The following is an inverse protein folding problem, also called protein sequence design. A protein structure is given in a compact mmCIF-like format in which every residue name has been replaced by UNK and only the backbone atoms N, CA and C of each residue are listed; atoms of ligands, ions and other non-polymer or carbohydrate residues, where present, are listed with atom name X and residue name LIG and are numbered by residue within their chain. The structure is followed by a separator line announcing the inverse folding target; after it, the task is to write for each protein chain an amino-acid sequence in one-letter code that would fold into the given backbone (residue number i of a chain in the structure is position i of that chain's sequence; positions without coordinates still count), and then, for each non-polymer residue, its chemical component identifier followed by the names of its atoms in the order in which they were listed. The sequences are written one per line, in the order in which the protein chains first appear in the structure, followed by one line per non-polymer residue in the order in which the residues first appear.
data_IF_649521267441
#
_entry.id   IF_649521267441
#
_cell.length_a   1.000
_cell.length_b   1.000
_cell.length_c   1.000
_cell.angle_alpha   90.00
_cell.angle_beta   90.00
_cell.angle_gamma   90.00
#
_symmetry.space_group_name_H-M   'P 1'
#
loop_
_entity.id
_entity.type
_entity.pdbx_description
1 polymer ?
#
# COMPACT_ATOMS: atom_id res chain seq x y z
N UNK A 1 16.39 -4.36 2.10
CA UNK A 1 15.67 -5.19 1.98
C UNK A 1 14.70 -5.10 0.67
N UNK A 2 14.09 -5.31 -0.28
CA UNK A 2 12.81 -4.73 -0.82
C UNK A 2 11.61 -5.62 -0.39
N UNK A 3 11.10 -4.46 -0.01
CA UNK A 3 9.41 -5.17 0.70
C UNK A 3 7.97 -4.82 0.30
N UNK A 4 6.99 -5.56 0.15
CA UNK A 4 5.62 -5.06 0.66
C UNK A 4 5.15 -4.25 1.83
N UNK A 5 4.55 -3.04 1.28
CA UNK A 5 3.71 -2.48 2.79
C UNK A 5 2.88 -1.76 2.42
N UNK A 6 1.90 -2.27 3.71
CA UNK A 6 0.52 -1.25 3.41
C UNK A 6 0.55 -0.14 4.39
N UNK A 7 0.57 1.06 3.43
CA UNK A 7 0.48 2.32 3.80
C UNK A 7 -0.96 2.85 4.30
N UNK A 8 -1.41 3.33 4.58
CA UNK A 8 -2.58 4.42 4.96
C UNK A 8 -2.38 5.47 4.49
N UNK A 9 -3.33 6.00 3.30
CA UNK A 9 -3.13 6.78 2.45
C UNK A 9 -4.64 7.45 2.68
N UNK A 10 -4.91 8.29 3.27
CA UNK A 10 -6.29 9.60 3.49
C UNK A 10 -6.38 10.63 2.52
N UNK A 11 -6.05 10.52 1.15
CA UNK A 11 -5.83 11.25 0.02
C UNK A 11 -5.60 12.95 0.44
N UNK A 12 -4.61 13.30 1.94
CA UNK A 12 -4.56 14.31 2.12
C UNK A 12 -3.73 14.78 1.33
N UNK A 13 -3.94 16.13 0.21
CA UNK A 13 -2.92 16.99 0.01
C UNK A 13 -2.14 17.47 0.11
N UNK A 14 -1.78 18.00 1.36
CA UNK A 14 -0.95 18.66 2.86
C UNK A 14 -0.24 17.97 3.19
N UNK A 15 -0.70 16.54 3.46
CA UNK A 15 0.21 15.41 4.31
C UNK A 15 0.51 14.18 3.18
N UNK A 16 1.04 14.35 2.57
CA UNK A 16 2.01 13.98 1.40
C UNK A 16 2.90 12.61 1.81
N UNK A 17 3.22 12.63 3.16
CA UNK A 17 3.85 11.54 4.21
C UNK A 17 2.46 10.48 3.95
N UNK A 18 2.90 9.09 3.88
CA UNK A 18 1.79 8.31 3.92
C UNK A 18 2.76 7.01 4.90
N UNK A 19 1.61 7.05 6.29
CA UNK A 19 1.70 6.04 7.26
C UNK A 19 1.73 4.79 6.95
N UNK A 20 3.17 4.00 7.25
CA UNK A 20 3.50 2.43 6.98
C UNK A 20 2.53 1.45 8.20
N UNK A 21 1.45 1.29 7.80
CA UNK A 21 0.88 0.06 8.57
C UNK A 21 1.51 -1.08 9.26
N UNK A 22 2.19 -1.98 8.16
CA UNK A 22 2.89 -2.92 8.54
C UNK A 22 3.58 -3.34 7.06
N UNK A 23 4.60 -4.37 6.99
CA UNK A 23 5.49 -4.52 6.16
C UNK A 23 5.63 -6.22 6.01
N UNK A 24 5.95 -6.76 4.52
CA UNK A 24 5.80 -7.82 4.41
C UNK A 24 6.59 -8.09 3.31
N UNK A 25 6.86 -9.65 3.05
CA UNK A 25 8.25 -10.33 2.23
C UNK A 25 7.66 -10.06 0.72
N UNK A 26 6.19 -10.62 0.47
CA UNK A 26 5.57 -11.21 -0.74
C UNK A 26 4.23 -10.05 -0.82
N UNK A 27 3.70 -10.03 -1.81
CA UNK A 27 2.84 -9.63 -1.90
C UNK A 27 1.50 -10.33 -1.51
N UNK A 28 1.21 -11.25 -1.74
CA UNK A 28 0.36 -12.52 -0.74
C UNK A 28 0.22 -11.83 0.18
N UNK A 29 1.04 -11.94 1.22
CA UNK A 29 0.85 -11.80 2.70
C UNK A 29 0.07 -10.06 2.83
N UNK A 30 1.37 -9.16 2.07
CA UNK A 30 0.43 -7.83 2.30
C UNK A 30 -1.11 -7.94 1.92
N UNK A 31 -1.35 -8.74 0.91
CA UNK A 31 -2.79 -8.72 0.64
C UNK A 31 -3.51 -9.62 1.38
N UNK A 32 -3.28 -10.87 2.28
CA UNK A 32 -3.80 -11.39 3.67
C UNK A 32 -3.78 -9.99 4.43
N UNK A 33 -3.01 -9.70 4.89
CA UNK A 33 -3.41 -8.73 6.26
C UNK A 33 -3.71 -7.29 5.48
N UNK A 34 -3.90 -7.07 4.16
CA UNK A 34 -5.21 -5.76 3.76
C UNK A 34 -6.58 -6.70 4.03
N UNK A 35 -6.35 -7.62 3.69
CA UNK A 35 -8.10 -8.46 3.83
C UNK A 35 -8.52 -8.53 5.51
N UNK A 36 -7.61 -9.09 6.21
CA UNK A 36 -7.62 -9.34 7.72
C UNK A 36 -8.23 -7.61 8.14
N UNK A 37 -7.33 -6.40 7.44
CA UNK A 37 -7.65 -5.67 8.30
C UNK A 37 -8.77 -5.05 7.69
N UNK A 38 -9.47 -5.62 6.43
CA UNK A 38 -10.74 -4.86 6.24
C UNK A 38 -12.15 -5.51 7.32
N UNK A 39 -11.72 -7.02 7.49
CA UNK A 39 -12.56 -7.82 8.23
C UNK A 39 -12.36 -6.93 9.65
N UNK A 40 -11.49 -6.52 10.12
CA UNK A 40 -10.93 -6.19 11.10
C UNK A 40 -12.13 -4.81 11.42
N UNK A 41 -11.72 -3.71 10.47
CA UNK A 41 -12.51 -2.73 10.72
C UNK A 41 -14.09 -3.08 10.31
N UNK A 42 -14.30 -3.73 9.57
CA UNK A 42 -15.45 -3.82 9.20
C UNK A 42 -16.02 -3.28 7.63
N UNK A 43 -15.50 -2.75 6.76
CA UNK A 43 -15.16 -1.18 6.21
C UNK A 43 -15.13 -1.78 4.71
N UNK A 44 -15.80 -1.73 3.93
CA UNK A 44 -14.79 -1.81 2.44
C UNK A 44 -13.97 -1.11 2.03
N UNK A 45 -13.28 -1.69 1.03
CA UNK A 45 -11.33 -1.44 0.62
C UNK A 45 -11.56 0.39 0.40
N UNK A 46 -12.56 0.64 0.22
CA UNK A 46 -12.73 2.23 -0.54
C UNK A 46 -12.47 2.91 0.97
N UNK A 47 -12.86 2.22 1.78
CA UNK A 47 -13.35 3.15 3.09
C UNK A 47 -12.41 3.17 3.98
N UNK A 48 -11.15 1.95 3.47
CA UNK A 48 -9.97 2.05 5.04
C UNK A 48 -8.60 2.78 4.35
N UNK A 49 -9.14 3.37 3.19
CA UNK A 49 -8.15 4.73 3.16
C UNK A 49 -6.43 3.53 3.02
N UNK A 50 -6.39 2.14 2.71
CA UNK A 50 -4.81 1.32 2.66
C UNK A 50 -4.49 1.12 1.68
N UNK A 51 -3.82 0.90 1.01
CA UNK A 51 -3.19 0.58 -0.22
C UNK A 51 -1.43 -0.16 -0.06
N UNK A 52 -1.32 -1.14 -1.29
CA UNK A 52 -0.20 -2.01 -0.93
C UNK A 52 0.63 -1.30 -1.76
N UNK A 53 1.91 -1.20 -1.33
CA UNK A 53 3.09 -0.21 -2.13
C UNK A 53 4.27 -1.33 -2.13
N UNK A 54 5.04 -0.97 -3.11
CA UNK A 54 6.65 -1.72 -2.78
C UNK A 54 7.51 -0.57 -2.80
N UNK A 55 8.28 -1.27 -1.73
CA UNK A 55 9.15 -0.31 -1.35
C UNK A 55 10.73 -0.79 -1.16
N UNK A 56 11.75 0.02 -2.10
CA UNK A 56 13.05 -0.46 -2.27
C UNK A 56 14.19 -0.40 -1.58
N UNK A 57 13.66 0.79 -0.94
CA UNK A 57 14.16 0.82 1.02
C UNK A 57 14.70 0.44 1.73
N UNK A 58 15.24 0.45 2.93
CA UNK A 58 15.49 -0.21 4.10
C UNK A 58 14.11 0.95 4.88
N UNK A 59 13.04 0.64 5.29
CA UNK A 59 12.26 1.57 5.92
C UNK A 59 11.46 0.36 6.84
N UNK A 60 11.17 0.95 8.09
CA UNK A 60 10.60 0.02 9.34
C UNK A 60 9.30 0.70 9.58
N UNK A 61 8.46 -0.40 10.03
CA UNK A 61 7.10 -0.52 10.17
C UNK A 61 6.76 0.67 10.84
N UNK A 62 5.56 1.74 11.23
CA UNK A 62 5.15 2.74 12.17
C UNK A 62 6.24 3.65 11.95
N UNK A 63 6.91 3.54 10.36
CA UNK A 63 7.21 5.20 9.97
C UNK A 63 6.39 5.73 8.76
N UNK A 64 6.99 6.72 7.91
CA UNK A 64 5.97 7.03 7.69
C UNK A 64 7.26 7.30 6.39
N UNK A 65 6.39 7.04 5.14
CA UNK A 65 7.06 7.36 3.38
C UNK A 65 6.60 8.16 2.59
N UNK A 66 7.69 8.70 1.75
CA UNK A 66 6.94 9.87 0.98
C UNK A 66 7.03 9.43 -0.38
N UNK A 67 5.98 10.39 -1.36
CA UNK A 67 6.12 10.31 -3.11
C UNK A 67 7.71 9.93 -3.09
N UNK A 68 7.82 8.73 -4.05
CA UNK A 68 8.83 8.64 -4.64
C UNK A 68 9.80 8.02 -3.90
N UNK A 69 9.49 7.31 -2.73
CA UNK A 69 10.13 6.29 -1.78
C UNK A 69 9.13 4.75 -1.97
N UNK A 70 8.26 5.12 -2.83
CA UNK A 70 7.39 3.76 -3.15
C UNK A 70 6.90 3.48 -4.32
N UNK A 71 6.49 2.75 -5.04
CA UNK A 71 5.96 2.07 -6.36
C UNK A 71 4.53 1.56 -5.92
N UNK A 72 3.94 1.57 -6.42
CA UNK A 72 2.30 0.96 -6.43
C UNK A 72 2.44 -0.82 -6.66
N UNK A 73 3.60 -0.85 -7.68
CA UNK A 73 3.88 -1.77 -8.10
C UNK A 73 5.40 -2.38 -8.13
N UNK A 74 6.18 -3.63 -7.67
CA UNK A 74 7.21 -4.04 -7.75
C UNK A 74 8.10 -4.10 -9.40
N UNK A 75 9.22 -3.59 -9.20
CA UNK A 75 9.52 -3.37 -10.90
C UNK A 75 9.60 -4.61 -11.45
N UNK A 76 9.11 -4.80 -12.62
CA UNK A 76 8.76 -6.12 -13.50
C UNK A 76 7.90 -7.02 -13.04
N UNK A 77 6.78 -6.64 -11.98
CA UNK A 77 5.71 -7.40 -11.51
C UNK A 77 4.48 -7.12 -12.71
N UNK A 78 3.40 -7.86 -12.96
CA UNK A 78 2.42 -8.03 -13.76
C UNK A 78 1.39 -7.03 -13.19
N UNK A 79 1.24 -6.25 -13.68
CA UNK A 79 0.20 -4.71 -12.77
C UNK A 79 -1.08 -5.60 -13.84
N UNK A 80 -2.57 -6.36 -13.07
CA UNK A 80 -3.17 -7.33 -13.38
C UNK A 80 -4.09 -5.57 -14.46
N UNK A 81 -4.46 -6.04 -15.63
CA UNK A 81 -4.96 -4.88 -16.39
C UNK A 81 -6.35 -4.47 -15.53
N UNK A 82 -6.82 -4.37 -14.72
CA UNK A 82 -7.83 -3.68 -14.31
C UNK A 82 -7.58 -2.47 -13.18
N UNK A 83 -6.31 -2.88 -12.73
CA UNK A 83 -5.46 -1.60 -12.04
C UNK A 83 -4.12 -0.56 -12.52
N UNK A 84 -4.54 -1.06 -14.34
CA UNK A 84 -3.25 -0.07 -14.61
C UNK A 84 -4.12 1.10 -14.73
N UNK A 85 -5.56 1.30 -14.76
CA UNK A 85 -6.65 2.57 -14.62
C UNK A 85 -7.24 2.61 -13.63
N UNK A 86 -6.58 3.63 -12.66
CA UNK A 86 -7.39 4.32 -11.63
C UNK A 86 -8.84 4.70 -12.44
N UNK A 87 -9.83 4.19 -12.27
CA UNK A 87 -11.46 4.66 -12.48
C UNK A 87 -11.21 5.99 -12.83
N UNK A 88 -11.14 7.46 -13.27
CA UNK A 88 -11.57 8.59 -13.25
C UNK A 88 -12.66 8.54 -14.01
N UNK A 89 -13.71 8.74 -13.69
CA UNK A 89 -15.31 9.09 -14.12
C UNK A 89 -15.24 10.49 -13.16
#
# INVERSE_FOLDING_TARGET
MNMYALIYDEHDLVETKKYILSLHDTRETAETALENRKTKLGRKVQDCNTRIVWIEKDIEAGNYVTPGQYATWRPGEEVPHGEMYSDED
#
